data_IF_683391017937
#
_entry.id   IF_683391017937
#
_cell.length_a   1.000
_cell.length_b   1.000
_cell.length_c   1.000
_cell.angle_alpha   90.00
_cell.angle_beta   90.00
_cell.angle_gamma   90.00
#
_symmetry.space_group_name_H-M   'P 1'
#
loop_
_entity.id
_entity.type
_entity.pdbx_description
1 polymer ?
#
# COMPACT_ATOMS: atom_id res chain seq x y z
N UNK A 1 13.33 -4.29 1.86
CA UNK A 1 12.03 -5.36 2.06
C UNK A 1 11.18 -4.18 2.34
N UNK A 2 10.36 -3.99 1.45
CA UNK A 2 8.92 -3.78 1.70
C UNK A 2 7.13 -4.65 1.71
N UNK A 3 6.61 -3.46 2.67
CA UNK A 3 5.28 -4.47 2.99
C UNK A 3 4.43 -2.82 2.38
N UNK A 4 3.92 -3.79 1.26
CA UNK A 4 2.70 -2.42 0.91
C UNK A 4 1.46 -3.27 1.73
N UNK A 5 0.60 -2.68 1.86
CA UNK A 5 -0.96 -3.02 2.88
C UNK A 5 -1.98 -1.84 2.05
N UNK A 6 -2.68 -2.41 1.54
CA UNK A 6 -4.43 -1.49 1.32
C UNK A 6 -4.97 -2.76 1.56
N UNK A 7 -6.34 -1.58 2.28
CA UNK A 7 -7.80 -2.63 2.11
C UNK A 7 -8.56 -3.08 0.15
N UNK A 8 -7.12 -2.77 -0.45
CA UNK A 8 -7.51 -3.09 -1.24
C UNK A 8 -6.35 -2.82 -2.25
N UNK A 9 -5.75 -2.82 -3.43
CA UNK A 9 -5.37 -2.69 -4.94
C UNK A 9 -5.60 -1.40 -4.84
N UNK A 10 -5.63 -0.28 -4.39
CA UNK A 10 -5.37 1.29 -4.91
C UNK A 10 -4.14 1.61 -5.35
N UNK A 11 -4.80 3.00 -6.01
CA UNK A 11 -3.53 3.73 -6.66
C UNK A 11 -2.61 3.69 -6.18
N UNK A 12 -2.83 4.34 -4.32
CA UNK A 12 -1.41 4.19 -3.76
C UNK A 12 -0.44 3.06 -3.30
N UNK A 13 -1.06 2.00 -3.29
CA UNK A 13 -0.25 0.69 -2.67
C UNK A 13 0.05 -0.19 -4.24
N UNK A 14 -0.61 0.42 -5.41
CA UNK A 14 -0.02 -0.19 -6.55
C UNK A 14 1.62 0.82 -7.00
N UNK A 15 1.22 2.05 -7.31
CA UNK A 15 2.71 3.09 -7.24
C UNK A 15 3.07 2.58 -6.37
N UNK A 16 3.05 2.23 -4.70
CA UNK A 16 4.40 1.90 -4.04
C UNK A 16 4.77 0.88 -4.47
N UNK A 17 4.09 -0.36 -5.11
CA UNK A 17 4.69 -1.81 -5.41
C UNK A 17 5.84 -1.36 -6.54
N UNK A 18 5.39 -0.65 -7.83
CA UNK A 18 6.32 -0.02 -8.70
C UNK A 18 6.94 0.47 -8.55
N UNK A 19 7.08 1.32 -7.41
CA UNK A 19 8.50 2.16 -6.83
C UNK A 19 9.43 1.10 -5.94
N UNK A 20 8.63 0.32 -5.51
CA UNK A 20 9.90 -0.78 -4.91
C UNK A 20 10.35 -1.60 -6.11
N UNK A 21 9.77 -2.11 -7.16
CA UNK A 21 10.38 -2.89 -8.06
C UNK A 21 11.05 -1.93 -8.87
N UNK A 22 11.00 -0.68 -9.09
CA UNK A 22 11.79 -0.32 -9.69
C UNK A 22 13.04 0.05 -8.73
N UNK A 23 13.14 0.52 -7.56
CA UNK A 23 14.91 0.24 -6.97
C UNK A 23 15.03 -1.20 -6.60
N UNK A 24 14.46 -1.97 -7.11
CA UNK A 24 14.98 -3.49 -6.80
C UNK A 24 14.59 -4.30 -5.18
N UNK A 25 13.36 -3.47 -4.78
CA UNK A 25 13.36 -3.77 -3.45
C UNK A 25 12.27 -4.87 -3.49
N UNK A 26 12.66 -5.76 -2.44
CA UNK A 26 11.54 -7.08 -2.23
C UNK A 26 10.07 -6.45 -1.80
N UNK A 27 8.79 -6.80 -2.79
CA UNK A 27 7.71 -6.23 -1.96
C UNK A 27 6.86 -7.37 -1.97
N UNK A 28 5.96 -7.08 -0.98
CA UNK A 28 4.88 -7.82 -0.23
C UNK A 28 3.55 -7.29 -0.79
N UNK A 29 2.43 -7.48 -1.05
CA UNK A 29 1.25 -6.98 -1.07
C UNK A 29 0.44 -7.65 -0.19
N UNK A 30 -0.78 -7.40 0.65
CA UNK A 30 -1.81 -7.59 1.51
C UNK A 30 -2.89 -7.50 0.62
N UNK A 31 -4.11 -8.33 0.48
CA UNK A 31 -4.81 -8.53 -0.01
C UNK A 31 -6.30 -9.17 0.77
N UNK A 32 -7.17 -8.55 0.48
CA UNK A 32 -8.52 -9.94 0.86
C UNK A 32 -9.16 -10.35 -0.77
N UNK A 33 -8.33 -10.54 -1.36
CA UNK A 33 -9.36 -10.93 -2.65
C UNK A 33 -7.50 -11.60 -3.18
N UNK A 34 -8.18 -12.84 -4.04
CA UNK A 34 -7.30 -13.61 -4.40
C UNK A 34 -7.31 -13.13 -6.07
N UNK A 35 -7.95 -12.25 -6.64
CA UNK A 35 -8.39 -11.74 -7.93
C UNK A 35 -7.05 -10.74 -8.36
N UNK A 36 -7.14 -9.78 -7.26
CA UNK A 36 -6.17 -9.06 -7.10
C UNK A 36 -5.41 -9.24 -6.50
N UNK A 37 -4.97 -10.02 -5.79
CA UNK A 37 -3.44 -11.18 -5.46
C UNK A 37 -2.71 -11.15 -6.65
N UNK A 38 -3.19 -12.20 -7.23
CA UNK A 38 -2.95 -12.62 -8.72
C UNK A 38 -2.10 -11.04 -9.37
N UNK A 39 -2.83 -10.28 -9.71
CA UNK A 39 -2.18 -9.00 -10.63
C UNK A 39 -1.59 -8.27 -9.84
N UNK A 40 -1.35 -8.45 -8.30
CA UNK A 40 -0.17 -7.95 -7.39
C UNK A 40 1.03 -8.76 -7.99
N UNK A 41 0.83 -10.20 -8.12
CA UNK A 41 2.23 -11.19 -8.54
C UNK A 41 2.48 -10.54 -9.96
N UNK A 42 1.45 -10.53 -10.95
CA UNK A 42 1.92 -10.29 -12.71
C UNK A 42 2.85 -8.81 -12.16
N UNK A 43 2.36 -8.07 -11.10
CA UNK A 43 3.25 -6.41 -11.68
C UNK A 43 4.71 -6.56 -10.78
N UNK A 44 4.99 -7.89 -10.39
CA UNK A 44 6.19 -7.77 -9.39
C UNK A 44 5.97 -8.39 -8.36
N UNK A 45 4.68 -8.12 -7.06
CA UNK A 45 5.01 -8.39 -6.34
C UNK A 45 5.64 -10.08 -5.53
N UNK A 46 6.81 -9.99 -4.93
CA UNK A 46 7.56 -11.08 -4.33
C UNK A 46 7.12 -12.14 -3.90
N UNK A 47 5.86 -11.64 -2.85
CA UNK A 47 4.91 -12.27 -2.10
C UNK A 47 3.58 -11.65 -1.87
N UNK A 48 2.21 -12.59 -1.97
CA UNK A 48 0.88 -11.65 -1.12
C UNK A 48 0.53 -12.51 -0.58
N UNK A 49 -0.93 -12.01 0.67
CA UNK A 49 -0.56 -12.31 1.52
C UNK A 49 -2.53 -12.07 1.87
N UNK A 50 -3.23 -13.33 1.77
CA UNK A 50 -4.80 -12.89 2.09
C UNK A 50 -5.24 -12.88 3.80
N UNK A 51 -5.26 -11.26 4.23
CA UNK A 51 -5.60 -10.94 5.61
C UNK A 51 -6.82 -11.30 6.22
N UNK A 52 -7.91 -12.10 5.18
CA UNK A 52 -8.90 -12.18 5.30
C UNK A 52 -8.78 -14.18 6.10
N UNK A 53 -8.11 -14.58 5.45
CA UNK A 53 -7.53 -16.00 5.77
C UNK A 53 -6.69 -16.10 6.70
N UNK A 54 -6.12 -14.85 7.26
CA UNK A 54 -4.43 -14.57 8.34
C UNK A 54 -5.11 -13.33 9.01
N UNK A 55 -5.83 -13.38 9.77
CA UNK A 55 -6.12 -12.58 10.52
C UNK A 55 -4.82 -11.60 11.53
N UNK A 56 -4.08 -12.44 11.74
CA UNK A 56 -2.45 -12.19 12.87
C UNK A 56 -1.27 -12.22 11.18
N UNK A 57 -1.54 -11.89 10.30
CA UNK A 57 -0.62 -11.60 9.04
C UNK A 57 0.72 -11.08 9.16
N UNK A 58 0.69 -9.92 10.42
CA UNK A 58 2.12 -9.57 10.87
C UNK A 58 3.56 -10.56 11.11
N UNK A 59 3.08 -11.34 12.04
CA UNK A 59 3.56 -12.60 11.95
C UNK A 59 4.09 -13.07 10.72
N UNK A 60 2.99 -13.52 9.61
CA UNK A 60 3.74 -14.05 8.71
C UNK A 60 4.60 -13.11 7.80
N UNK A 61 4.10 -11.95 8.16
CA UNK A 61 4.96 -10.69 7.07
C UNK A 61 6.25 -10.62 7.72
N UNK A 62 6.67 -11.12 8.77
CA UNK A 62 7.84 -11.34 9.73
C UNK A 62 8.75 -12.66 8.89
N UNK A 63 7.74 -13.82 8.72
CA UNK A 63 8.48 -15.16 8.27
C UNK A 63 9.20 -15.00 6.54
N UNK A 64 8.16 -13.85 6.45
CA UNK A 64 8.78 -13.69 4.80
C UNK A 64 10.20 -13.18 4.71
N UNK A 65 9.93 -12.12 5.61
CA UNK A 65 11.72 -11.59 5.81
C UNK A 65 12.42 -12.12 7.01
N UNK A 66 12.86 -13.61 6.85
CA UNK A 66 13.42 -14.46 7.64
C UNK A 66 13.35 -14.25 9.36
N UNK A 67 12.45 -13.43 9.56
CA UNK A 67 12.21 -13.43 11.18
C UNK A 67 12.64 -11.49 11.82
N UNK A 68 13.39 -11.09 10.72
CA UNK A 68 13.91 -10.27 11.34
C UNK A 68 12.50 -8.73 11.18
N UNK A 69 11.74 -8.84 10.17
CA UNK A 69 10.94 -8.10 9.76
C UNK A 69 10.83 -7.09 9.12
N UNK A 70 10.19 -5.97 8.58
CA UNK A 70 10.08 -5.18 7.04
C UNK A 70 10.71 -4.02 7.37
N UNK A 71 11.61 -3.52 6.45
CA UNK A 71 12.06 -1.99 6.60
C UNK A 71 11.08 -0.98 5.90
N UNK A 72 10.24 -1.03 5.46
CA UNK A 72 9.16 0.11 5.61
C UNK A 72 8.17 -0.12 4.83
N UNK A 73 6.82 0.10 5.62
CA UNK A 73 5.83 0.15 5.58
C UNK A 73 4.77 1.18 4.84
N UNK A 74 4.49 0.73 3.53
CA UNK A 74 2.57 1.87 3.31
C UNK A 74 1.75 1.60 3.74
N UNK A 75 1.20 2.13 4.78
CA UNK A 75 -0.03 1.89 5.65
C UNK A 75 -1.16 2.90 5.15
N UNK A 76 -1.79 2.25 4.26
CA UNK A 76 -3.32 2.91 4.06
C UNK A 76 -4.65 2.98 5.08
N UNK A 77 -4.90 1.60 5.25
CA UNK A 77 -5.74 1.23 6.49
C UNK A 77 -6.07 2.07 7.24
N UNK A 78 -5.09 1.95 8.28
CA UNK A 78 -4.98 2.69 9.75
C UNK A 78 -5.49 2.15 10.74
N UNK A 79 -6.31 2.40 11.52
CA UNK A 79 -6.55 1.97 13.08
C UNK A 79 -7.01 0.17 12.78
N UNK A 80 -7.75 -0.58 12.04
CA UNK A 80 -7.51 -1.85 11.91
C UNK A 80 -6.39 -2.25 11.76
N UNK A 81 -5.71 -1.77 10.59
CA UNK A 81 -4.12 -2.39 10.17
C UNK A 81 -2.95 -2.54 10.91
N UNK A 82 -2.78 -0.94 11.50
CA UNK A 82 -1.48 -0.64 12.34
C UNK A 82 -1.26 -2.01 13.47
N UNK A 83 -2.31 -2.27 13.96
CA UNK A 83 -1.19 -3.23 15.17
C UNK A 83 -0.74 -4.56 14.61
N UNK A 84 -1.11 -5.04 13.11
CA UNK A 84 -0.21 -6.08 12.77
C UNK A 84 0.97 -5.15 12.08
N UNK A 85 0.76 -4.17 10.95
CA UNK A 85 1.92 -3.83 10.64
C UNK A 85 2.88 -3.26 12.00
N UNK A 86 2.64 -2.90 13.11
CA UNK A 86 3.85 -2.72 13.73
C UNK A 86 4.38 -4.38 14.90
N UNK A 87 3.67 -5.38 14.10
CA UNK A 87 3.99 -6.51 14.23
C UNK A 87 5.00 -7.16 13.20
N UNK A 88 4.88 -6.30 12.58
CA UNK A 88 5.72 -6.79 10.97
C UNK A 88 6.59 -6.13 10.86
N UNK A 89 6.91 -5.02 11.33
CA UNK A 89 8.24 -4.05 11.21
C UNK A 89 9.03 -4.63 11.66
N UNK A 90 9.81 -4.45 11.39
CA UNK A 90 11.71 -4.53 12.42
C UNK A 90 11.72 -3.36 13.04
N UNK A 91 12.88 -4.02 14.13
CA UNK A 91 13.97 -2.76 14.77
C UNK A 91 14.14 -1.61 14.04
N UNK A 92 13.98 -0.03 14.04
CA UNK A 92 13.98 0.87 13.59
C UNK A 92 13.68 1.21 12.38
N UNK A 93 12.49 0.04 11.76
CA UNK A 93 11.92 0.44 10.38
C UNK A 93 11.00 1.35 10.49
N UNK A 94 10.20 1.67 9.28
CA UNK A 94 9.67 3.10 9.16
C UNK A 94 8.18 2.59 8.23
N UNK A 95 7.05 2.77 9.52
CA UNK A 95 6.07 2.76 8.62
C UNK A 95 5.02 4.11 8.57
N UNK A 96 5.32 4.12 6.88
CA UNK A 96 4.58 5.74 6.15
C UNK A 96 2.94 5.58 6.50
N UNK A 97 2.41 6.29 7.44
CA UNK A 97 1.10 6.74 7.60
C UNK A 97 0.14 7.36 6.51
N UNK A 98 -0.52 7.10 5.78
CA UNK A 98 -0.99 7.68 4.32
C UNK A 98 -2.42 7.70 4.58
N UNK A 99 -3.29 6.72 5.28
CA UNK A 99 -4.48 6.47 4.95
C UNK A 99 -5.08 6.12 6.48
N UNK A 100 -6.37 6.88 7.27
CA UNK A 100 -6.68 6.34 8.25
C UNK A 100 -8.40 5.68 7.42
N UNK A 101 -8.75 5.06 6.46
CA UNK A 101 -9.74 4.25 6.17
C UNK A 101 -10.46 3.86 6.86
N UNK A 102 -10.41 3.08 7.96
CA UNK A 102 -11.04 2.37 9.12
C UNK A 102 -11.36 3.35 9.91
N UNK A 103 -10.80 4.84 9.83
CA UNK A 103 -11.36 5.49 11.20
C UNK A 103 -9.64 6.45 11.86
N UNK A 104 -10.23 7.52 11.99
CA UNK A 104 -8.88 8.62 12.46
C UNK A 104 -8.28 8.14 13.88
N UNK A 105 -8.97 7.60 14.63
CA UNK A 105 -8.72 6.99 16.30
C UNK A 105 -8.23 5.65 15.97
N UNK A 106 -7.06 5.39 16.70
CA UNK A 106 -6.68 3.84 17.28
C UNK A 106 -6.49 4.10 18.89
N UNK A 107 -6.46 2.57 19.18
CA UNK A 107 -5.18 2.74 20.20
C UNK A 107 -4.32 1.64 20.27
N UNK A 108 -3.26 2.45 20.01
CA UNK A 108 -1.69 2.04 20.06
C UNK A 108 -1.09 1.19 21.13
N UNK A 109 0.00 0.05 20.76
CA UNK A 109 0.34 -0.05 21.60
C UNK A 109 1.59 -0.21 21.79
N UNK A 110 1.93 0.66 22.41
CA UNK A 110 2.94 2.27 22.74
C UNK A 110 4.37 0.98 22.80
N UNK A 111 4.62 0.52 23.72
CA UNK A 111 5.39 -1.12 24.05
C UNK A 111 5.83 -1.32 22.61
N UNK A 112 5.98 -1.80 21.86
CA UNK A 112 6.41 -1.95 20.38
C UNK A 112 7.04 -0.90 19.53
N UNK A 113 5.70 0.02 19.59
CA UNK A 113 6.50 1.43 18.96
C UNK A 113 8.35 1.73 19.84
N UNK A 114 8.02 1.90 21.00
CA UNK A 114 9.02 2.03 22.24
C UNK A 114 10.18 1.28 21.85
N UNK A 115 10.61 -0.09 22.45
CA UNK A 115 11.20 -0.86 21.99
C UNK A 115 11.62 -1.34 20.91
N UNK A 116 10.87 -1.74 20.12
CA UNK A 116 11.45 -1.04 18.55
C UNK A 116 12.11 0.03 17.66
N UNK A 117 11.84 0.88 18.60
CA UNK A 117 12.42 2.15 17.89
C UNK A 117 11.77 2.65 16.32
N UNK A 118 10.35 2.19 16.56
CA UNK A 118 9.19 2.38 15.11
C UNK A 118 9.30 3.77 14.75
N UNK A 119 9.24 3.93 13.54
CA UNK A 119 9.15 5.91 13.23
C UNK A 119 8.05 5.36 12.62
N UNK A 120 6.90 5.84 12.88
CA UNK A 120 5.52 6.39 12.45
C UNK A 120 5.53 8.06 11.59
N UNK A 121 5.68 7.76 10.33
CA UNK A 121 5.55 8.80 9.59
C UNK A 121 4.50 9.39 9.12
N UNK A 122 3.10 10.20 9.73
CA UNK A 122 2.36 10.87 8.47
C UNK A 122 3.00 11.74 7.41
N UNK A 123 2.14 10.80 6.31
CA UNK A 123 2.30 11.48 5.04
C UNK A 123 1.13 11.91 4.41
N UNK A 124 1.05 12.97 4.22
CA UNK A 124 -0.54 14.00 3.23
C UNK A 124 -0.11 13.49 1.65
N UNK A 125 -0.11 14.75 0.82
CA UNK A 125 -0.07 15.25 -0.63
C UNK A 125 1.11 15.64 -0.75
N UNK A 126 1.44 15.97 -1.60
CA UNK A 126 3.57 16.12 -2.26
C UNK A 126 2.31 17.46 -2.91
N UNK A 127 3.71 18.81 -3.18
CA UNK A 127 3.56 20.07 -4.09
C UNK A 127 3.95 19.58 -5.40
N UNK A 128 3.41 20.49 -6.35
CA UNK A 128 3.66 20.47 -7.52
C UNK A 128 4.76 19.71 -8.04
N UNK A 129 6.45 20.76 -7.89
CA UNK A 129 7.48 20.46 -8.18
C UNK A 129 7.67 18.59 -7.63
N UNK A 130 7.50 17.99 -6.55
CA UNK A 130 6.89 16.42 -6.09
C UNK A 130 6.66 15.97 -7.43
N UNK A 131 5.31 16.20 -8.13
CA UNK A 131 4.55 15.46 -8.57
C UNK A 131 5.40 15.46 -9.91
N UNK A 132 5.82 16.76 -10.16
CA UNK A 132 6.88 16.72 -11.72
C UNK A 132 7.88 15.98 -11.92
N UNK A 133 8.54 15.80 -10.63
CA UNK A 133 9.76 15.14 -10.27
C UNK A 133 9.48 13.55 -10.36
N UNK A 134 8.20 12.97 -10.09
CA UNK A 134 7.35 11.84 -9.44
C UNK A 134 7.82 11.60 -11.40
N UNK A 135 6.63 12.45 -12.28
CA UNK A 135 6.43 11.64 -13.50
C UNK A 135 7.80 11.85 -14.19
N UNK A 136 9.06 12.70 -14.51
CA UNK A 136 10.32 12.29 -15.03
C UNK A 136 10.80 10.98 -14.43
N UNK A 137 10.58 10.56 -13.58
CA UNK A 137 10.93 9.66 -12.36
C UNK A 137 10.37 7.75 -13.70
N UNK A 138 9.14 8.10 -13.20
CA UNK A 138 8.11 7.06 -14.47
C UNK A 138 8.28 6.84 -15.52
N UNK A 139 8.43 8.15 -16.69
CA UNK A 139 8.81 8.52 -17.74
C UNK A 139 10.29 7.23 -18.03
N UNK A 140 11.13 7.80 -16.98
CA UNK A 140 12.81 7.14 -17.39
C UNK A 140 12.54 6.19 -17.08
N UNK A 141 11.77 5.43 -15.95
CA UNK A 141 11.82 3.89 -15.90
C UNK A 141 11.11 2.81 -16.38
N UNK A 142 10.11 3.87 -17.36
CA UNK A 142 8.99 3.08 -18.40
C UNK A 142 7.81 2.41 -17.36
N UNK A 143 7.53 2.99 -16.26
CA UNK A 143 6.53 2.31 -15.36
C UNK A 143 4.93 3.08 -15.97
N UNK A 144 4.44 2.14 -16.23
CA UNK A 144 2.98 2.52 -16.73
C UNK A 144 2.11 2.42 -15.74
N UNK A 145 1.01 3.68 -15.36
CA UNK A 145 0.72 3.58 -13.88
C UNK A 145 -0.82 2.64 -14.33
N UNK A 146 -1.19 1.99 -13.41
CA UNK A 146 -2.19 0.74 -13.04
C UNK A 146 -3.57 1.64 -13.46
N UNK A 147 -4.07 1.56 -14.49
CA UNK A 147 -5.65 2.11 -15.23
C UNK A 147 -6.51 1.15 -15.09
N UNK A 148 -7.76 1.36 -13.54
CA UNK A 148 -8.48 -0.13 -14.39
C UNK A 148 -9.83 0.09 -14.89
N UNK A 149 -9.94 1.13 -14.75
CA UNK A 149 -11.01 1.75 -16.28
C UNK A 149 -10.68 3.48 -16.92
N UNK A 150 -11.23 3.46 -17.71
CA UNK A 150 -11.54 5.25 -18.24
C UNK A 150 -13.02 5.24 -18.24
N UNK A 151 -13.32 6.31 -18.02
CA UNK A 151 -14.76 6.43 -18.04
C UNK A 151 -14.94 8.06 -19.04
N UNK A 152 -16.08 8.01 -19.41
CA UNK A 152 -16.19 9.90 -20.23
C UNK A 152 -16.57 10.36 -19.19
N UNK A 153 -16.08 12.23 -19.01
CA UNK A 153 -16.24 12.99 -18.14
C UNK A 153 -18.00 13.14 -17.68
N UNK A 154 -18.75 12.36 -18.51
CA UNK A 154 -20.41 12.59 -18.11
C UNK A 154 -20.69 11.00 -17.06
N UNK A 155 -19.53 10.54 -16.81
CA UNK A 155 -19.93 9.43 -16.01
C UNK A 155 -19.44 9.51 -14.77
N UNK A 156 -19.14 11.03 -14.30
CA UNK A 156 -18.02 10.94 -12.97
C UNK A 156 -19.08 10.57 -12.14
N UNK A 157 -20.43 10.85 -12.00
CA UNK A 157 -21.15 10.37 -10.66
C UNK A 157 -20.77 8.57 -10.49
N UNK A 158 -21.02 7.62 -12.09
CA UNK A 158 -20.82 6.62 -11.66
C UNK A 158 -19.46 6.22 -11.41
N UNK A 159 -18.45 7.08 -11.78
CA UNK A 159 -17.09 6.86 -11.25
C UNK A 159 -16.93 6.81 -9.54
N UNK A 160 -17.18 8.14 -9.18
CA UNK A 160 -17.50 8.26 -8.06
C UNK A 160 -18.51 7.08 -7.00
N UNK A 161 -18.92 6.34 -7.37
CA UNK A 161 -19.96 5.56 -6.97
C UNK A 161 -19.35 4.07 -6.82
N UNK A 162 -18.35 3.98 -7.70
CA UNK A 162 -17.54 2.89 -7.95
C UNK A 162 -16.15 2.93 -6.49
N UNK A 163 -15.93 4.04 -6.43
CA UNK A 163 -14.39 4.18 -5.36
C UNK A 163 -14.66 3.39 -4.11
N UNK A 164 -16.47 3.49 -3.36
CA UNK A 164 -16.10 3.07 -1.93
C UNK A 164 -16.44 1.50 -2.02
N UNK A 165 -17.04 1.27 -2.97
CA UNK A 165 -16.95 -0.49 -3.29
C UNK A 165 -15.84 -1.05 -3.54
N UNK A 166 -14.58 -0.33 -3.80
CA UNK A 166 -13.21 -1.23 -3.37
C UNK A 166 -12.69 -2.34 -4.59
N UNK A 167 -13.36 -2.19 -5.73
CA UNK A 167 -13.73 -3.55 -6.34
C UNK A 167 -12.85 -2.69 -7.52
N UNK A 168 -12.04 -1.56 -8.13
CA UNK A 168 -11.19 -1.48 -8.78
C UNK A 168 -9.78 -1.86 -8.45
N UNK A 169 -9.05 -2.00 -9.40
CA UNK A 169 -7.65 -2.48 -9.07
C UNK A 169 -6.87 -1.00 -9.75
N UNK A 170 -6.00 -0.04 -8.95
CA UNK A 170 -5.32 0.69 -9.49
C UNK A 170 -6.15 2.18 -9.50
N UNK A 171 -6.13 2.61 -10.71
CA UNK A 171 -7.31 3.79 -10.89
C UNK A 171 -7.98 3.94 -11.50
N UNK A 172 -9.40 4.89 -11.49
CA UNK A 172 -10.29 5.13 -12.65
C UNK A 172 -9.81 6.78 -12.67
N UNK A 173 -9.78 6.46 -14.01
CA UNK A 173 -10.19 7.37 -15.05
C UNK A 173 -11.05 8.47 -15.53
N UNK A 174 -11.06 9.51 -15.51
CA UNK A 174 -12.27 9.99 -16.65
C UNK A 174 -11.15 10.85 -18.07
N UNK A 175 -11.94 10.59 -19.01
CA UNK A 175 -11.70 11.48 -20.27
C UNK A 175 -12.97 12.40 -20.37
N UNK A 176 -11.96 13.63 -20.99
CA UNK A 176 -12.64 14.84 -21.42
C UNK A 176 -12.91 14.79 -23.09
#
# INVERSE_FOLDING_TARGET
QMCIRDRGTGGVSLFALQFAKMVGARAMVISGSEEKMQRARDLGADEVLNYRENPEWGKQVREFSGGEGIDHIVEVGGPETLPQSLRAIRPGGTISMIGVLSGPEMKAQLGLIVTRQVRLQGITVGHRDGFEAMCRGIQASGIKPVVDRVLPFDKLLEAMELLPQGRHFGKICLEF
#
